data_IF_297656872835
#
_entry.id   IF_297656872835
#
_cell.length_a   1.000
_cell.length_b   1.000
_cell.length_c   1.000
_cell.angle_alpha   90.00
_cell.angle_beta   90.00
_cell.angle_gamma   90.00
#
_symmetry.space_group_name_H-M   'P 1'
#
loop_
_entity.id
_entity.type
_entity.pdbx_description
1 polymer ?
#
# COMPACT_ATOMS: atom_id res chain seq x y z
N UNK A 1 -41.57 -1.54 10.98
CA UNK A 1 -40.41 -2.57 10.76
C UNK A 1 -39.83 -3.46 9.86
N UNK A 2 -40.80 -4.23 8.89
CA UNK A 2 -40.39 -4.93 7.89
C UNK A 2 -39.40 -4.45 7.06
N UNK A 3 -39.96 -3.10 6.35
CA UNK A 3 -38.81 -2.31 5.65
C UNK A 3 -37.50 -2.09 5.95
N UNK A 4 -37.49 -1.55 6.67
CA UNK A 4 -35.80 -1.54 7.99
C UNK A 4 -34.85 -2.66 7.60
N UNK A 5 -36.06 -3.94 8.07
CA UNK A 5 -34.97 -5.42 8.06
C UNK A 5 -34.85 -5.46 6.32
N UNK A 6 -36.05 -5.47 5.53
CA UNK A 6 -35.11 -6.13 4.14
C UNK A 6 -34.10 -4.85 3.30
N UNK A 7 -33.79 -3.47 3.97
CA UNK A 7 -33.00 -2.66 3.51
C UNK A 7 -31.57 -2.59 4.02
N UNK A 8 -31.55 -3.50 5.45
CA UNK A 8 -30.16 -4.34 6.23
C UNK A 8 -29.93 -5.65 5.56
N UNK A 9 -30.45 -6.48 5.22
CA UNK A 9 -30.54 -7.44 4.47
C UNK A 9 -29.84 -7.30 3.10
N UNK A 10 -30.51 -5.99 2.33
CA UNK A 10 -30.16 -6.04 1.58
C UNK A 10 -28.49 -5.42 0.66
N UNK A 11 -28.53 -4.18 1.91
CA UNK A 11 -26.64 -4.06 2.39
C UNK A 11 -25.87 -5.02 2.53
N UNK A 12 -26.27 -5.82 3.25
CA UNK A 12 -25.43 -7.15 4.07
C UNK A 12 -25.17 -7.61 2.63
N UNK A 13 -26.06 -8.15 1.99
CA UNK A 13 -25.87 -9.20 0.23
C UNK A 13 -25.19 -8.22 -0.49
N UNK A 14 -25.01 -6.80 -0.35
CA UNK A 14 -24.28 -5.87 -1.65
C UNK A 14 -22.62 -6.25 -0.85
N UNK A 15 -22.61 -6.01 0.36
CA UNK A 15 -21.32 -6.08 0.84
C UNK A 15 -20.69 -7.38 0.70
N UNK A 16 -21.37 -8.36 0.74
CA UNK A 16 -20.67 -9.59 0.80
C UNK A 16 -20.54 -9.95 -0.77
N UNK A 17 -21.17 -9.31 -1.83
CA UNK A 17 -20.71 -9.27 -3.36
C UNK A 17 -19.18 -8.24 -3.77
N UNK A 18 -19.40 -7.44 -2.63
CA UNK A 18 -18.15 -6.43 -3.20
C UNK A 18 -16.97 -7.19 -2.50
N UNK A 19 -17.07 -7.75 -1.38
CA UNK A 19 -15.89 -8.70 -0.69
C UNK A 19 -15.53 -9.71 -1.22
N UNK A 20 -16.17 -10.48 -2.19
CA UNK A 20 -16.20 -11.43 -3.17
C UNK A 20 -15.73 -10.83 -4.27
N UNK A 21 -15.81 -9.63 -4.58
CA UNK A 21 -15.25 -9.46 -5.97
C UNK A 21 -13.58 -8.52 -6.02
N UNK A 22 -13.57 -7.88 -4.62
CA UNK A 22 -12.24 -7.88 -4.38
C UNK A 22 -11.28 -9.06 -4.03
N UNK A 23 -12.03 -9.72 -3.69
CA UNK A 23 -11.13 -11.23 -3.58
C UNK A 23 -10.55 -12.07 -5.03
N UNK A 24 -11.43 -11.65 -5.53
CA UNK A 24 -11.54 -12.11 -7.33
C UNK A 24 -10.03 -11.42 -7.89
N UNK A 25 -10.19 -10.05 -7.61
CA UNK A 25 -9.58 -9.10 -8.18
C UNK A 25 -8.12 -9.25 -7.68
N UNK A 26 -7.83 -9.50 -6.49
CA UNK A 26 -6.66 -9.84 -5.61
C UNK A 26 -6.09 -11.40 -6.77
N UNK A 27 -7.03 -12.16 -6.47
CA UNK A 27 -6.30 -13.70 -7.46
C UNK A 27 -6.08 -13.42 -8.64
N UNK A 28 -6.83 -12.21 -9.46
CA UNK A 28 -6.19 -11.81 -10.78
C UNK A 28 -4.85 -11.63 -10.66
N UNK A 29 -4.47 -10.51 -9.82
CA UNK A 29 -3.44 -9.67 -9.69
C UNK A 29 -2.17 -10.39 -9.19
N UNK A 30 -2.70 -11.51 -8.24
CA UNK A 30 -1.62 -12.47 -7.86
C UNK A 30 -1.08 -13.04 -8.96
N UNK A 31 -1.69 -13.88 -10.14
CA UNK A 31 -1.49 -14.48 -11.47
C UNK A 31 -1.01 -13.92 -12.16
N UNK A 32 -1.26 -12.85 -12.63
CA UNK A 32 -0.55 -11.47 -13.52
C UNK A 32 0.43 -11.20 -13.10
N UNK A 33 1.08 -11.45 -12.15
CA UNK A 33 2.30 -10.79 -11.47
C UNK A 33 2.14 -9.13 -11.40
N UNK A 34 1.11 -8.90 -11.42
CA UNK A 34 0.91 -7.62 -11.24
C UNK A 34 1.67 -6.75 -9.98
N UNK A 35 1.55 -7.32 -8.80
CA UNK A 35 2.19 -6.91 -7.93
C UNK A 35 3.48 -7.36 -8.05
N UNK A 36 4.83 -6.53 -8.89
CA UNK A 36 5.81 -6.87 -9.00
C UNK A 36 6.95 -6.40 -7.80
N UNK A 37 6.46 -6.41 -6.65
CA UNK A 37 7.06 -6.56 -5.42
C UNK A 37 7.85 -8.25 -4.81
N UNK A 38 7.28 -8.92 -5.67
CA UNK A 38 7.36 -10.57 -5.82
C UNK A 38 8.19 -10.66 -6.55
N UNK A 39 8.72 -9.69 -7.90
CA UNK A 39 9.84 -10.07 -8.42
C UNK A 39 11.10 -9.46 -8.10
N UNK A 40 10.76 -8.78 -6.99
CA UNK A 40 12.66 -8.54 -6.02
C UNK A 40 13.20 -9.31 -5.16
N UNK A 41 14.31 -9.54 -5.02
CA UNK A 41 15.36 -9.73 -4.24
C UNK A 41 14.92 -9.56 -3.16
N UNK A 42 14.14 -9.12 -2.38
CA UNK A 42 13.95 -8.60 -1.00
C UNK A 42 12.73 -9.39 -0.25
N UNK A 43 13.54 -9.79 1.33
CA UNK A 43 12.42 -10.27 2.26
C UNK A 43 11.12 -9.44 2.25
N UNK A 44 9.83 -10.10 2.93
CA UNK A 44 9.09 -9.36 3.29
C UNK A 44 9.30 -8.33 4.61
N UNK A 45 10.23 -8.78 5.15
CA UNK A 45 10.71 -7.71 6.36
C UNK A 45 11.07 -6.60 5.36
N UNK A 46 12.30 -6.45 4.69
CA UNK A 46 12.43 -5.51 3.83
C UNK A 46 11.41 -4.68 2.93
N UNK A 47 10.61 -5.33 2.86
CA UNK A 47 9.20 -4.79 1.89
C UNK A 47 8.52 -4.21 2.72
N UNK A 48 8.16 -4.64 4.19
CA UNK A 48 7.44 -3.93 5.01
C UNK A 48 8.53 -2.60 5.70
N UNK A 49 10.12 -2.76 5.61
CA UNK A 49 10.45 -1.57 5.99
C UNK A 49 10.76 -0.13 5.19
N UNK A 50 10.10 -0.75 3.60
CA UNK A 50 10.15 -0.07 2.51
C UNK A 50 8.73 0.74 2.33
N UNK A 51 7.94 -0.06 2.92
CA UNK A 51 6.28 0.25 2.56
C UNK A 51 6.17 1.28 3.69
N UNK A 52 6.76 1.14 4.94
CA UNK A 52 6.68 1.72 6.20
C UNK A 52 7.24 3.36 5.81
N UNK A 53 8.11 3.20 5.32
CA UNK A 53 8.89 4.53 4.75
C UNK A 53 8.28 5.43 3.86
N UNK A 54 7.47 4.65 2.99
CA UNK A 54 7.18 5.37 1.80
C UNK A 54 5.61 5.97 2.62
N UNK A 55 5.08 5.67 3.60
CA UNK A 55 3.61 6.18 3.89
C UNK A 55 3.93 7.00 4.97
N UNK A 56 4.88 6.57 5.83
CA UNK A 56 5.48 7.87 7.35
C UNK A 56 6.30 8.70 7.07
N UNK A 57 7.07 8.64 6.01
CA UNK A 57 8.30 9.60 5.81
C UNK A 57 9.81 8.97 5.98
N UNK A 58 10.19 10.11 6.04
CA UNK A 58 11.79 9.40 7.11
C UNK A 58 11.41 9.46 8.74
N UNK A 59 12.00 8.20 9.44
CA UNK A 59 12.02 7.55 10.85
C UNK A 59 13.07 7.75 11.66
N UNK A 60 13.04 8.05 12.57
CA UNK A 60 14.25 7.34 13.88
C UNK A 60 14.31 6.43 13.73
N UNK A 61 15.13 5.37 13.68
CA UNK A 61 15.26 4.05 14.25
C UNK A 61 14.25 3.20 14.89
N UNK A 62 14.27 4.19 16.15
CA UNK A 62 12.90 3.54 17.56
C UNK A 62 11.97 3.77 16.88
N UNK A 63 11.01 5.19 16.35
CA UNK A 63 10.02 5.01 15.71
C UNK A 63 9.58 3.70 14.87
N UNK A 64 10.35 3.51 14.07
CA UNK A 64 10.48 2.24 12.75
C UNK A 64 10.45 1.07 13.10
N UNK A 65 11.35 0.73 14.47
CA UNK A 65 11.37 -0.68 14.75
C UNK A 65 9.88 -0.88 15.79
N UNK A 66 9.41 0.32 16.47
CA UNK A 66 8.20 0.17 16.95
C UNK A 66 7.26 -0.18 16.46
N UNK A 67 7.16 0.40 14.91
CA UNK A 67 5.74 0.29 13.74
C UNK A 67 6.09 -0.73 13.08
N UNK A 68 7.23 -1.45 12.86
CA UNK A 68 7.16 -2.49 12.55
C UNK A 68 7.18 -3.94 13.84
N UNK A 69 7.22 -3.76 14.87
CA UNK A 69 7.26 -4.82 16.08
C UNK A 69 8.32 -5.69 16.17
N UNK A 70 9.30 -4.66 15.92
CA UNK A 70 10.67 -5.96 15.82
C UNK A 70 12.03 -5.18 16.54
N UNK A 71 12.86 -5.87 17.17
CA UNK A 71 13.96 -5.52 17.94
C UNK A 71 14.62 -4.34 17.42
N UNK A 72 15.56 -3.81 18.02
CA UNK A 72 16.68 -3.12 17.21
C UNK A 72 17.88 -3.55 16.66
N UNK A 73 18.59 -4.09 16.89
CA UNK A 73 19.41 -4.82 16.24
C UNK A 73 18.87 -5.39 14.92
N UNK A 74 17.60 -6.24 15.33
CA UNK A 74 16.77 -7.38 13.54
C UNK A 74 16.70 -5.81 12.39
N UNK A 75 16.08 -4.18 13.04
CA UNK A 75 16.03 -3.32 12.07
C UNK A 75 17.25 -2.80 12.03
N UNK A 76 18.61 -2.62 12.16
CA UNK A 76 19.92 -2.50 11.89
C UNK A 76 20.20 -3.33 11.23
N UNK A 77 20.11 -4.31 11.37
CA UNK A 77 20.84 -5.27 10.04
C UNK A 77 19.73 -5.39 9.06
N UNK A 78 18.23 -5.03 9.17
CA UNK A 78 17.03 -4.73 8.10
C UNK A 78 17.69 -3.78 6.95
N UNK A 79 17.97 -2.50 7.58
CA UNK A 79 18.30 -1.26 7.67
C UNK A 79 19.56 -1.46 6.81
N UNK A 80 20.68 -1.54 7.23
CA UNK A 80 22.13 -2.04 6.67
C UNK A 80 21.92 -2.40 5.11
N UNK A 81 21.53 -3.41 5.18
CA UNK A 81 21.47 -4.23 3.78
C UNK A 81 20.00 -3.23 3.14
N UNK A 82 19.44 -3.02 3.32
CA UNK A 82 18.52 -1.62 2.22
C UNK A 82 19.28 -0.67 1.78
N UNK A 83 20.52 -0.17 2.84
CA UNK A 83 21.22 0.56 2.56
C UNK A 83 22.40 0.39 1.18
N UNK A 84 22.52 -0.72 1.71
CA UNK A 84 23.62 -1.12 0.93
C UNK A 84 23.42 -1.96 -0.71
N UNK A 85 21.81 -1.89 -0.58
CA UNK A 85 20.98 -1.45 -1.91
C UNK A 85 20.55 -0.26 -2.69
N UNK A 86 21.24 0.78 -1.85
CA UNK A 86 20.77 2.10 -2.16
C UNK A 86 19.48 2.07 -2.11
N UNK A 87 18.32 1.49 -1.55
CA UNK A 87 17.36 1.61 -1.44
C UNK A 87 16.63 2.63 -0.01
N UNK A 88 17.15 2.54 1.34
CA UNK A 88 17.36 3.58 1.98
C UNK A 88 18.71 4.58 2.26
N UNK A 89 18.47 5.25 3.05
CA UNK A 89 19.36 6.09 3.55
C UNK A 89 19.23 6.93 4.64
N UNK A 90 20.41 6.93 5.29
CA UNK A 90 20.34 7.65 6.84
C UNK A 90 20.69 9.35 6.83
N UNK A 91 20.18 9.62 7.13
CA UNK A 91 20.14 11.87 7.32
C UNK A 91 20.52 11.82 8.89
N UNK A 92 21.34 13.17 8.79
CA UNK A 92 21.05 13.56 10.75
C UNK A 92 19.31 14.43 10.69
N UNK A 93 19.08 14.02 11.64
CA UNK A 93 17.72 14.84 12.26
C UNK A 93 17.84 16.13 12.53
N UNK A 94 16.96 16.95 11.75
CA UNK A 94 16.79 18.30 11.94
C UNK A 94 16.92 18.57 13.21
N UNK A 95 16.35 18.59 14.03
CA UNK A 95 16.45 18.93 15.45
C UNK A 95 17.11 18.59 16.08
N UNK A 96 17.62 17.45 16.37
CA UNK A 96 18.83 16.63 16.75
C UNK A 96 20.21 16.22 16.00
N UNK A 97 21.15 16.72 15.92
CA UNK A 97 21.56 16.07 14.40
C UNK A 97 22.53 14.93 15.20
N UNK A 98 22.17 14.81 16.33
CA UNK A 98 22.46 13.16 17.13
C UNK A 98 22.00 11.91 16.43
N UNK A 99 20.75 12.43 16.53
CA UNK A 99 19.83 11.49 16.01
C UNK A 99 20.01 11.27 14.38
N UNK A 100 19.86 9.55 13.42
CA UNK A 100 20.01 9.74 12.53
C UNK A 100 18.49 9.61 11.53
N UNK A 101 18.15 10.17 10.63
CA UNK A 101 16.47 9.49 10.18
C UNK A 101 17.08 8.41 9.22
N UNK A 102 16.39 7.25 8.90
CA UNK A 102 16.09 6.38 8.07
C UNK A 102 14.63 6.88 7.18
N UNK A 103 15.14 7.20 5.91
CA UNK A 103 13.98 7.78 4.91
C UNK A 103 14.53 6.98 3.52
N UNK A 104 13.79 6.56 2.29
CA UNK A 104 13.71 6.25 1.41
C UNK A 104 15.05 7.39 0.47
N UNK A 105 16.17 6.17 -0.04
CA UNK A 105 16.81 6.83 -1.15
C UNK A 105 16.37 6.67 -1.97
N UNK A 106 16.35 7.62 -3.24
CA UNK A 106 16.22 7.45 -4.98
C UNK A 106 15.83 6.64 -5.67
N UNK A 107 16.84 5.46 -5.20
CA UNK A 107 16.58 4.27 -6.04
C UNK A 107 15.35 3.57 -5.61
N UNK A 108 15.13 3.54 -3.99
CA UNK A 108 13.41 3.07 -3.49
C UNK A 108 12.75 3.98 -3.47
N UNK A 109 13.03 5.29 -3.99
CA UNK A 109 11.57 5.82 -4.68
C UNK A 109 11.45 5.49 -5.69
N UNK A 110 12.10 4.92 -6.65
CA UNK A 110 12.09 5.13 -7.95
C UNK A 110 11.36 3.44 -8.14
N UNK A 111 12.35 2.44 -7.36
CA UNK A 111 11.67 1.29 -7.25
C UNK A 111 10.19 1.29 -6.83
N UNK A 112 9.69 1.90 -6.54
CA UNK A 112 8.20 2.45 -6.12
C UNK A 112 7.22 3.11 -7.26
N UNK A 113 7.85 4.39 -8.00
CA UNK A 113 7.01 4.31 -8.87
C UNK A 113 7.20 3.39 -10.09
N UNK A 114 8.19 2.68 -9.86
CA UNK A 114 8.10 1.83 -11.31
C UNK A 114 6.57 0.40 -10.72
N UNK A 115 6.62 0.47 -9.50
CA UNK A 115 5.71 -0.87 -9.16
C UNK A 115 4.07 0.08 -9.47
N UNK A 116 4.50 1.42 -8.91
CA UNK A 116 3.49 2.28 -9.28
C UNK A 116 2.17 2.39 -10.66
N UNK A 117 3.65 1.85 -11.83
CA UNK A 117 3.49 2.70 -13.02
C UNK A 117 2.49 1.04 -13.77
N UNK A 118 3.36 -0.36 -13.26
CA UNK A 118 2.75 -1.18 -13.68
C UNK A 118 2.09 -1.59 -12.99
N UNK A 119 1.22 -1.10 -12.03
CA UNK A 119 -0.22 -1.35 -11.44
C UNK A 119 -1.21 -0.47 -12.22
N UNK A 120 -0.85 0.82 -12.57
CA UNK A 120 -1.73 1.60 -13.75
C UNK A 120 -1.61 0.75 -15.04
N UNK A 121 -1.03 0.58 -15.57
CA UNK A 121 -0.86 -0.10 -16.85
C UNK A 121 -1.77 -1.18 -16.65
N UNK A 122 -1.66 -1.95 -15.87
CA UNK A 122 -2.38 -3.04 -15.55
C UNK A 122 -3.76 -2.74 -15.40
N UNK A 123 -4.09 -2.19 -14.76
CA UNK A 123 -5.61 -1.02 -14.26
C UNK A 123 -5.99 -0.86 -15.64
N UNK A 124 -5.48 -0.09 -16.56
CA UNK A 124 -5.69 0.65 -17.60
C UNK A 124 -6.26 -0.79 -18.41
N UNK A 125 -5.29 -1.52 -18.68
CA UNK A 125 -5.96 -2.29 -19.60
C UNK A 125 -6.92 -3.11 -19.31
N UNK A 126 -7.37 -3.62 -17.69
CA UNK A 126 -8.67 -4.22 -17.35
C UNK A 126 -9.97 -2.85 -17.73
N UNK A 127 -9.88 -1.84 -17.75
CA UNK A 127 -10.49 -0.32 -17.58
C UNK A 127 -10.78 -0.34 -19.08
N UNK A 128 -10.08 -0.60 -19.84
CA UNK A 128 -10.13 -0.45 -21.33
C UNK A 128 -11.38 -1.69 -21.78
N UNK A 129 -11.29 -2.98 -20.79
CA UNK A 129 -12.64 -3.95 -21.70
C UNK A 129 -14.02 -3.63 -21.09
N UNK A 130 -14.33 -2.51 -20.22
CA UNK A 130 -15.14 -2.26 -19.33
C UNK A 130 -15.85 -1.00 -20.54
N UNK A 131 -17.20 -0.90 -20.29
CA UNK A 131 -18.17 0.36 -21.17
C UNK A 131 -18.14 1.41 -20.01
N UNK A 132 -18.45 2.43 -21.10
CA UNK A 132 -18.85 3.80 -20.20
C UNK A 132 -19.46 4.37 -19.17
N UNK A 133 -20.46 3.16 -19.32
CA UNK A 133 -21.42 2.99 -17.78
C UNK A 133 -20.98 2.54 -17.05
N UNK A 134 -20.28 1.60 -17.29
CA UNK A 134 -19.60 0.31 -15.94
C UNK A 134 -18.51 1.19 -15.35
N UNK A 135 -17.81 2.33 -16.38
CA UNK A 135 -16.75 3.09 -15.93
C UNK A 135 -17.56 4.08 -15.31
N UNK A 136 -18.21 4.56 -15.38
CA UNK A 136 -18.91 6.07 -14.66
C UNK A 136 -19.33 5.07 -12.77
N UNK A 137 -19.74 4.32 -13.07
CA UNK A 137 -20.46 4.02 -12.08
C UNK A 137 -19.42 3.66 -11.22
N UNK A 138 -18.36 2.83 -11.41
CA UNK A 138 -17.22 2.49 -10.65
C UNK A 138 -16.38 3.51 -10.36
N UNK A 139 -16.45 5.06 -11.03
CA UNK A 139 -15.70 5.86 -10.59
C UNK A 139 -16.72 6.53 -9.05
N UNK A 140 -17.56 6.66 -9.57
CA UNK A 140 -18.40 7.29 -8.56
C UNK A 140 -18.50 6.18 -7.32
N UNK A 141 -18.78 4.94 -7.42
CA UNK A 141 -18.56 4.28 -6.35
C UNK A 141 -17.30 3.65 -5.08
N UNK A 142 -16.21 4.58 -6.68
CA UNK A 142 -14.92 4.67 -5.70
C UNK A 142 -14.64 5.77 -5.37
N UNK A 143 -15.12 7.27 -5.24
CA UNK A 143 -14.91 8.35 -4.61
C UNK A 143 -16.00 8.67 -3.54
N UNK A 144 -16.86 7.75 -3.22
CA UNK A 144 -18.00 7.60 -3.03
C UNK A 144 -17.29 6.96 -1.58
N UNK A 145 -16.81 5.82 -1.76
CA UNK A 145 -15.58 4.87 -0.95
C UNK A 145 -14.55 5.88 -0.40
N UNK A 146 -13.68 6.42 -1.41
CA UNK A 146 -12.98 7.29 -0.90
C UNK A 146 -13.52 8.56 0.20
N UNK A 147 -14.51 8.72 0.42
CA UNK A 147 -15.06 10.19 0.85
C UNK A 147 -15.55 9.13 2.08
N UNK A 148 -15.90 8.29 2.37
CA UNK A 148 -16.12 7.65 3.50
C UNK A 148 -15.52 7.30 4.40
N UNK A 149 -14.11 6.37 3.70
CA UNK A 149 -12.96 6.31 4.36
C UNK A 149 -12.43 7.36 5.15
N UNK A 150 -12.28 8.98 5.17
CA UNK A 150 -11.56 9.65 5.03
C UNK A 150 -12.39 10.47 6.39
N UNK A 151 -13.98 10.32 6.56
CA UNK A 151 -14.83 10.43 7.56
C UNK A 151 -14.31 9.51 9.09
N UNK A 152 -13.70 8.37 8.73
CA UNK A 152 -13.77 7.39 9.52
C UNK A 152 -12.37 7.21 9.91
N UNK A 153 -11.77 7.58 9.11
CA UNK A 153 -9.80 7.16 9.21
C UNK A 153 -9.16 8.58 9.59
N UNK A 154 -9.85 9.67 9.08
CA UNK A 154 -9.25 11.00 8.85
C UNK A 154 -9.39 11.64 10.29
#
# INVERSE_FOLDING_TARGET
MARRATERDEAEELVARIHAAELGMQQVAIRSRALGIFSSDLTMQQVRVLLMLMALGDQSAHELAEALGVGATTLTGLVDRLEARALVRRVPDPEDRRVRRIGLADEGRRMFAELQQVKHDHQRRIFARLDRADLRKLAEALEALEAAAREEFG
#
